data_IF_941853537070
#
_entry.id   IF_941853537070
#
_cell.length_a   1.000
_cell.length_b   1.000
_cell.length_c   1.000
_cell.angle_alpha   90.00
_cell.angle_beta   90.00
_cell.angle_gamma   90.00
#
_symmetry.space_group_name_H-M   'P 1'
#
loop_
_entity.id
_entity.type
_entity.pdbx_description
1 polymer ?
#
# COMPACT_ATOMS: atom_id res chain seq x y z
N UNK A 1 -1.06 -10.14 10.12
CA UNK A 1 -1.19 -11.74 9.03
C UNK A 1 -1.22 -10.99 7.50
N UNK A 2 -0.50 -12.59 6.54
CA UNK A 2 0.09 -12.25 5.39
C UNK A 2 -1.02 -12.69 4.43
N UNK A 3 -2.09 -12.06 3.46
CA UNK A 3 -2.24 -12.84 2.61
C UNK A 3 -2.35 -13.01 1.27
N UNK A 4 -1.34 -13.31 0.47
CA UNK A 4 -1.34 -13.43 -1.19
C UNK A 4 0.23 -12.64 -0.74
N UNK A 5 0.96 -12.42 0.21
CA UNK A 5 2.18 -11.42 -0.13
C UNK A 5 1.80 -9.76 0.45
N UNK A 6 0.31 -9.77 0.66
CA UNK A 6 -0.50 -8.20 1.33
C UNK A 6 -0.04 -8.32 2.71
N UNK A 7 0.11 -7.68 3.46
CA UNK A 7 0.26 -7.33 4.98
C UNK A 7 -1.23 -7.27 5.21
N UNK A 8 -2.04 -7.93 6.20
CA UNK A 8 -2.83 -7.14 6.72
C UNK A 8 -2.54 -7.50 8.68
N UNK A 9 -2.36 -6.10 9.07
CA UNK A 9 -1.97 -6.59 10.42
C UNK A 9 -3.60 -6.99 11.56
N UNK A 10 -3.19 -7.59 12.24
CA UNK A 10 -4.00 -7.88 13.26
C UNK A 10 -4.44 -7.09 14.34
N UNK A 11 -5.82 -7.12 15.18
CA UNK A 11 -6.18 -6.09 15.98
C UNK A 11 -6.95 -4.47 15.45
N UNK A 12 -6.61 -4.59 13.91
CA UNK A 12 -7.42 -3.04 13.34
C UNK A 12 -8.51 -3.70 12.73
N UNK A 13 -9.22 -2.74 12.34
CA UNK A 13 -10.42 -3.35 11.06
C UNK A 13 -10.40 -2.71 9.74
N UNK A 14 -10.72 -3.32 8.85
CA UNK A 14 -10.87 -3.07 7.58
C UNK A 14 -12.44 -3.19 7.13
N UNK A 15 -12.45 -2.23 5.78
CA UNK A 15 -13.80 -1.69 5.13
C UNK A 15 -12.55 -2.26 3.74
N UNK A 16 -13.63 -3.26 3.10
CA UNK A 16 -13.12 -3.64 2.03
C UNK A 16 -13.79 -3.00 0.93
N UNK A 17 -15.12 -2.60 1.01
CA UNK A 17 -15.61 -1.25 -0.08
C UNK A 17 -14.92 -0.04 -0.39
N UNK A 18 -14.59 0.55 0.88
CA UNK A 18 -13.74 1.63 0.21
C UNK A 18 -11.75 1.23 0.81
N UNK A 19 -11.43 0.11 0.82
CA UNK A 19 -9.62 -0.16 0.80
C UNK A 19 -9.63 0.54 1.70
N UNK A 20 -10.09 0.88 3.03
CA UNK A 20 -9.68 1.38 4.10
C UNK A 20 -9.21 0.55 4.93
N UNK A 21 -8.63 0.83 6.37
CA UNK A 21 -8.38 0.41 7.65
C UNK A 21 -8.94 1.28 8.94
N UNK A 22 -9.12 0.96 10.18
CA UNK A 22 -9.15 1.87 11.06
C UNK A 22 -8.54 1.14 12.35
N UNK A 23 -7.91 2.02 12.72
CA UNK A 23 -7.21 1.54 14.74
C UNK A 23 -7.45 2.32 15.46
N UNK A 24 -8.29 1.64 15.86
CA UNK A 24 -9.00 2.48 17.64
C UNK A 24 -7.28 2.90 18.49
N UNK A 25 -7.82 4.34 18.91
CA UNK A 25 -6.30 5.01 19.71
C UNK A 25 -6.80 4.10 21.32
N UNK A 26 -5.42 3.56 21.67
CA UNK A 26 -5.24 2.80 22.79
C UNK A 26 -5.74 3.51 24.16
N UNK A 27 -5.56 4.64 23.84
CA UNK A 27 -6.56 5.32 25.63
C UNK A 27 -7.70 6.12 25.20
N UNK A 28 -8.09 6.34 23.98
CA UNK A 28 -9.24 6.86 23.40
C UNK A 28 -9.88 6.35 22.37
N UNK A 29 -10.85 5.61 23.36
CA UNK A 29 -12.31 4.48 22.07
C UNK A 29 -12.72 5.52 21.26
N UNK A 30 -13.11 7.12 21.26
CA UNK A 30 -13.37 7.47 20.77
C UNK A 30 -13.08 8.18 19.36
N UNK A 31 -11.27 7.53 19.33
CA UNK A 31 -10.80 8.52 18.28
C UNK A 31 -10.06 6.77 17.90
N UNK A 32 -10.42 7.64 16.50
CA UNK A 32 -10.17 5.98 15.34
C UNK A 32 -8.67 6.65 14.47
N UNK A 33 -7.95 5.90 13.98
CA UNK A 33 -6.54 6.71 13.11
C UNK A 33 -7.43 5.94 11.79
N UNK A 34 -7.66 6.16 10.64
CA UNK A 34 -7.62 6.34 9.47
C UNK A 34 -6.52 6.12 8.25
N UNK A 35 -6.10 4.67 7.80
CA UNK A 35 -5.47 4.75 6.32
C UNK A 35 -5.88 3.75 4.97
N UNK A 36 -5.07 3.74 4.64
CA UNK A 36 -5.41 3.00 3.04
C UNK A 36 -4.51 1.19 3.36
N UNK A 37 -5.56 0.69 2.39
CA UNK A 37 -5.05 -0.68 2.20
C UNK A 37 -3.90 -1.03 1.35
N UNK A 38 -2.83 -2.27 1.24
CA UNK A 38 -2.65 -2.08 0.47
C UNK A 38 -2.89 -2.92 -1.38
N UNK A 39 -4.80 -3.00 -1.50
CA UNK A 39 -5.11 -3.04 -2.53
C UNK A 39 -5.35 -2.12 -3.12
N UNK A 40 -5.91 -1.23 -1.99
CA UNK A 40 -5.49 0.57 -2.58
C UNK A 40 -4.42 0.85 -3.38
N UNK A 41 -3.28 0.73 -2.86
CA UNK A 41 -1.91 1.38 -2.95
C UNK A 41 -1.48 0.31 -4.28
N UNK A 42 -1.76 -0.89 -4.32
CA UNK A 42 -1.59 -1.95 -5.55
C UNK A 42 -2.42 -1.00 -7.00
N UNK A 43 -3.62 -1.12 -6.70
CA UNK A 43 -4.50 -0.21 -7.73
C UNK A 43 -3.91 1.02 -8.15
N UNK A 44 -3.70 1.86 -6.98
CA UNK A 44 -3.32 3.34 -7.31
C UNK A 44 -1.83 3.48 -8.40
N UNK A 45 -0.93 2.56 -7.43
CA UNK A 45 0.01 2.72 -7.66
C UNK A 45 0.98 3.42 -6.85
N UNK A 46 2.41 4.73 -7.44
CA UNK A 46 2.83 5.46 -6.65
C UNK A 46 1.99 6.48 -6.81
N UNK A 47 1.69 6.96 -5.24
CA UNK A 47 0.93 8.51 -4.95
C UNK A 47 1.90 9.47 -5.62
N UNK A 48 1.20 10.44 -5.94
CA UNK A 48 2.08 11.78 -6.51
C UNK A 48 1.70 13.01 -6.33
N UNK A 49 0.22 12.72 -5.36
CA UNK A 49 -0.16 13.60 -4.25
C UNK A 49 -1.42 13.47 -3.62
N UNK A 50 -1.40 13.73 -2.69
CA UNK A 50 -2.69 14.05 -1.79
C UNK A 50 -3.04 14.87 -1.28
N UNK A 51 -4.28 15.02 -0.82
CA UNK A 51 -4.89 16.51 -0.34
C UNK A 51 -5.87 15.88 1.03
N UNK A 52 -5.62 15.96 2.05
CA UNK A 52 -6.60 15.76 3.22
C UNK A 52 -7.45 16.72 3.88
N UNK A 53 -8.84 16.71 4.12
CA UNK A 53 -9.55 17.68 4.56
C UNK A 53 -8.92 17.97 6.28
N UNK A 54 -9.18 19.41 6.14
CA UNK A 54 -9.04 20.00 7.29
C UNK A 54 -8.94 19.68 8.56
N UNK A 55 -8.10 19.92 9.94
CA UNK A 55 -8.62 19.30 11.20
C UNK A 55 -9.59 20.01 11.35
N UNK A 56 -11.05 19.76 11.70
CA UNK A 56 -12.35 20.34 12.63
C UNK A 56 -13.58 20.17 11.27
N UNK A 57 -13.14 19.45 10.13
CA UNK A 57 -14.00 18.87 9.07
C UNK A 57 -15.10 18.02 10.16
N UNK A 58 -16.39 17.73 10.12
CA UNK A 58 -17.24 17.35 10.01
C UNK A 58 -17.27 16.16 9.20
N UNK A 59 -17.85 14.98 9.02
CA UNK A 59 -17.14 14.02 8.40
C UNK A 59 -18.44 13.39 8.34
N UNK A 60 -19.52 13.06 7.18
CA UNK A 60 -20.87 12.21 7.55
C UNK A 60 -20.19 10.41 6.55
N UNK A 61 -20.68 9.76 7.22
CA UNK A 61 -20.93 8.39 6.81
C UNK A 61 -20.38 8.41 5.37
N UNK A 62 -19.62 7.40 5.35
CA UNK A 62 -18.89 7.37 3.46
C UNK A 62 -18.06 8.67 2.60
N UNK A 63 -18.47 9.84 3.08
CA UNK A 63 -17.81 10.60 2.96
C UNK A 63 -16.54 10.89 2.48
N UNK A 64 -15.76 11.65 1.69
CA UNK A 64 -14.26 11.71 1.23
C UNK A 64 -13.23 12.31 2.72
N UNK A 65 -12.51 11.72 3.60
CA UNK A 65 -11.13 12.22 4.37
C UNK A 65 -10.06 13.22 3.28
N UNK A 66 -10.30 12.26 2.62
CA UNK A 66 -8.75 13.04 0.99
C UNK A 66 -9.29 12.69 -0.11
N UNK A 67 -8.34 13.37 -0.50
CA UNK A 67 -8.16 13.34 -3.00
C UNK A 67 -7.54 12.58 -2.31
N UNK A 68 -6.74 11.83 -3.74
CA UNK A 68 -5.40 10.82 -3.80
C UNK A 68 -5.19 10.46 -5.26
N UNK A 69 -4.14 10.77 -6.01
CA UNK A 69 -3.69 10.75 -6.59
C UNK A 69 -1.99 10.04 -7.16
N UNK A 70 -1.95 9.62 -8.46
CA UNK A 70 -1.15 9.14 -8.82
C UNK A 70 -0.94 9.21 -10.54
N UNK A 71 -0.13 8.22 -10.92
CA UNK A 71 -0.02 8.17 -12.79
C UNK A 71 -1.12 7.75 -13.05
N UNK A 72 -1.83 6.17 -12.24
CA UNK A 72 -2.73 5.31 -13.07
C UNK A 72 -3.82 5.85 -12.27
N UNK A 73 -4.13 6.69 -11.33
CA UNK A 73 -5.59 6.63 -10.79
C UNK A 73 -5.70 8.28 -9.99
N UNK A 74 -6.70 8.21 -9.88
CA UNK A 74 -6.98 9.48 -9.44
C UNK A 74 -9.00 9.02 -8.66
N UNK A 75 -8.50 9.05 -7.12
CA UNK A 75 -9.86 8.92 -6.63
C UNK A 75 -9.96 9.88 -4.78
N UNK A 76 -11.46 9.21 -4.07
CA UNK A 76 -11.54 9.49 -3.11
C UNK A 76 -11.03 8.69 -1.82
N UNK A 77 -10.22 8.72 -0.46
CA UNK A 77 -10.61 8.41 0.62
C UNK A 77 -12.13 8.26 1.46
N UNK A 78 -12.39 7.57 1.31
CA UNK A 78 -13.66 7.70 2.33
C UNK A 78 -13.80 6.77 3.40
N UNK A 79 -14.35 8.01 4.80
CA UNK A 79 -14.94 6.97 6.25
C UNK A 79 -15.45 6.99 6.04
N UNK A 80 -15.85 5.30 6.74
CA UNK A 80 -17.12 4.29 7.33
C UNK A 80 -17.74 4.76 7.84
N UNK A 81 -17.47 6.14 9.02
CA UNK A 81 -17.92 6.58 10.36
C UNK A 81 -18.19 7.84 10.37
N UNK A 82 -19.04 8.63 11.16
CA UNK A 82 -19.01 9.80 11.08
C UNK A 82 -18.66 10.26 12.74
N UNK A 83 -17.69 11.66 12.48
CA UNK A 83 -17.03 12.22 13.04
C UNK A 83 -16.84 13.70 12.94
N UNK A 84 -15.56 14.24 13.95
CA UNK A 84 -15.04 15.07 13.05
C UNK A 84 -13.21 14.97 13.15
N UNK A 85 -12.64 14.89 11.92
CA UNK A 85 -11.24 15.28 12.09
C UNK A 85 -10.49 15.94 13.27
N UNK A 86 -9.92 15.76 13.72
CA UNK A 86 -9.04 16.11 15.07
C UNK A 86 -7.50 16.07 14.56
N UNK A 87 -6.69 15.50 13.83
CA UNK A 87 -5.53 15.28 13.40
C UNK A 87 -5.63 14.70 12.01
N UNK A 88 -4.14 15.39 11.29
CA UNK A 88 -3.93 14.85 9.80
C UNK A 88 -2.84 14.90 9.89
N UNK A 89 -2.32 13.95 8.76
CA UNK A 89 -1.01 13.33 8.48
C UNK A 89 -0.33 14.53 7.33
N UNK A 90 0.05 15.48 7.95
CA UNK A 90 0.38 16.62 7.22
C UNK A 90 1.94 16.31 6.33
N UNK A 91 2.42 15.02 6.47
CA UNK A 91 3.78 14.71 5.58
C UNK A 91 3.83 14.23 4.31
N UNK A 92 1.89 13.25 4.45
CA UNK A 92 1.74 13.68 3.31
C UNK A 92 1.27 14.06 1.79
N UNK A 93 1.02 15.38 2.96
CA UNK A 93 1.07 16.29 1.18
C UNK A 93 2.60 16.60 0.43
N UNK A 94 4.06 16.96 1.49
CA UNK A 94 5.32 16.76 0.97
C UNK A 94 5.54 15.07 0.81
N UNK A 95 5.26 14.04 0.58
CA UNK A 95 5.66 12.94 0.77
C UNK A 95 4.42 11.65 0.16
N UNK A 96 3.59 12.45 -0.53
CA UNK A 96 2.53 11.05 -0.55
C UNK A 96 3.53 9.54 -0.83
N UNK A 97 4.72 9.32 -1.03
CA UNK A 97 5.13 7.90 -1.27
C UNK A 97 5.16 6.84 0.25
N UNK A 98 5.05 7.73 1.02
CA UNK A 98 5.06 7.75 2.68
C UNK A 98 3.91 5.75 2.77
N UNK A 99 2.42 6.71 2.51
CA UNK A 99 1.39 5.83 2.21
C UNK A 99 1.62 4.31 1.52
N UNK A 100 2.84 4.32 0.45
CA UNK A 100 3.04 3.07 -0.47
C UNK A 100 3.70 2.31 0.35
N UNK A 101 5.12 2.91 0.78
CA UNK A 101 5.93 2.40 1.45
C UNK A 101 5.77 2.18 3.42
N UNK A 102 4.94 2.86 4.09
CA UNK A 102 4.40 2.41 5.31
C UNK A 102 2.84 2.40 5.58
N UNK A 103 2.26 2.06 5.01
CA UNK A 103 0.46 1.89 4.59
C UNK A 103 -0.06 1.84 6.35
N UNK A 104 0.32 1.26 7.36
CA UNK A 104 -0.30 0.89 8.46
C UNK A 104 0.96 2.01 9.86
N UNK A 105 1.82 2.12 9.29
CA UNK A 105 2.59 2.93 10.41
C UNK A 105 2.61 4.54 10.21
N UNK A 106 3.81 5.03 9.28
CA UNK A 106 3.49 6.55 9.07
C UNK A 106 2.27 6.82 7.90
N UNK A 107 1.36 5.70 6.88
CA UNK A 107 0.92 5.79 6.05
C UNK A 107 -0.55 6.01 6.31
N UNK A 108 -0.72 6.77 7.56
CA UNK A 108 -2.09 6.88 8.07
C UNK A 108 -1.89 8.35 7.69
N UNK A 109 -3.71 8.43 7.75
CA UNK A 109 -4.08 9.44 6.67
C UNK A 109 -4.60 10.59 7.67
N UNK A 110 -5.45 10.32 8.53
CA UNK A 110 -6.27 11.35 9.60
C UNK A 110 -6.88 10.52 11.11
N UNK A 111 -6.69 11.34 11.92
CA UNK A 111 -7.58 10.66 13.23
C UNK A 111 -9.05 11.74 13.09
N UNK A 112 -9.58 11.06 13.52
CA UNK A 112 -11.36 11.09 13.56
C UNK A 112 -11.58 11.03 15.07
N UNK A 113 -12.35 11.57 15.67
CA UNK A 113 -13.24 11.98 16.82
C UNK A 113 -14.35 11.28 16.46
N UNK A 114 -14.67 9.96 16.93
CA UNK A 114 -16.62 9.09 16.31
C UNK A 114 -17.00 10.10 17.59
N UNK A 115 -18.54 10.69 16.93
CA UNK A 115 -19.65 10.58 17.99
C UNK A 115 -20.24 9.71 18.93
N UNK A 116 -20.77 9.55 19.97
CA UNK A 116 -20.60 8.57 21.32
C UNK A 116 -22.12 7.94 20.52
N UNK A 117 -22.80 7.69 19.55
CA UNK A 117 -23.31 6.94 19.13
C UNK A 117 -23.16 5.72 18.56
N UNK A 118 -21.58 6.11 18.12
CA UNK A 118 -20.80 4.66 17.53
C UNK A 118 -19.76 4.46 18.20
N UNK A 119 -19.63 4.96 19.18
CA UNK A 119 -18.32 4.44 20.32
C UNK A 119 -19.18 3.42 21.08
N UNK A 120 -20.46 2.81 21.35
CA UNK A 120 -21.04 1.62 21.82
C UNK A 120 -20.19 0.64 20.75
N UNK A 121 -18.70 0.04 20.38
CA UNK A 121 -18.33 -1.13 20.05
C UNK A 121 -18.54 -0.52 18.61
N UNK A 122 -17.63 -0.21 17.59
CA UNK A 122 -16.96 -0.56 16.04
C UNK A 122 -17.82 -2.50 15.85
N UNK A 123 -17.95 -3.13 17.22
CA UNK A 123 -18.48 -4.54 17.39
C UNK A 123 -19.07 -4.96 17.87
N UNK A 124 -20.03 -4.02 18.00
CA UNK A 124 -21.67 -4.25 18.45
C UNK A 124 -23.03 -3.57 18.21
N UNK A 125 -22.57 -2.50 17.33
CA UNK A 125 -24.30 -1.71 16.55
C UNK A 125 -23.89 -1.93 15.26
N UNK A 126 -25.25 -2.49 14.73
CA UNK A 126 -25.57 -2.45 13.74
C UNK A 126 -26.03 -1.22 12.49
N UNK A 127 -24.79 -0.57 12.71
CA UNK A 127 -24.55 0.18 11.80
C UNK A 127 -23.24 0.71 11.34
N UNK A 128 -22.57 -0.11 11.54
CA UNK A 128 -20.82 0.18 10.77
C UNK A 128 -20.90 -1.13 10.22
N UNK A 129 -21.99 -1.36 9.43
CA UNK A 129 -22.36 -3.06 8.75
C UNK A 129 -21.33 -3.88 8.09
N UNK A 130 -20.19 -3.10 7.76
CA UNK A 130 -19.27 -3.58 7.00
C UNK A 130 -17.55 -3.61 7.77
N UNK A 131 -17.50 -3.20 8.77
CA UNK A 131 -15.97 -3.17 9.30
C UNK A 131 -15.87 -4.36 9.85
N UNK A 132 -14.45 -5.21 9.93
CA UNK A 132 -14.42 -6.75 10.34
C UNK A 132 -13.02 -6.35 10.13
N UNK A 133 -12.88 -7.26 11.33
CA UNK A 133 -11.57 -7.62 11.72
C UNK A 133 -11.12 -8.74 10.57
N UNK A 134 -10.08 -8.94 10.25
CA UNK A 134 -9.08 -9.32 9.20
C UNK A 134 -9.32 -11.00 9.76
N UNK A 135 -9.49 -11.49 10.87
CA UNK A 135 -10.26 -13.09 10.60
C UNK A 135 -11.54 -13.27 10.28
N UNK A 136 -12.48 -12.05 10.00
CA UNK A 136 -13.71 -12.15 9.77
C UNK A 136 -14.09 -12.09 8.33
N UNK A 137 -12.57 -11.87 7.88
CA UNK A 137 -12.92 -11.05 6.25
C UNK A 137 -12.05 -11.83 5.64
N UNK A 138 -11.51 -12.56 5.84
CA UNK A 138 -9.95 -13.49 5.13
C UNK A 138 -10.12 -13.76 3.94
N UNK A 139 -10.93 -14.67 3.70
CA UNK A 139 -11.42 -15.28 2.38
C UNK A 139 -11.95 -14.08 1.33
N UNK A 140 -12.78 -12.96 1.93
CA UNK A 140 -13.13 -11.93 1.23
C UNK A 140 -12.12 -10.87 0.37
N UNK A 141 -11.07 -10.64 1.09
CA UNK A 141 -9.97 -10.29 0.92
C UNK A 141 -9.10 -10.89 0.01
N UNK A 142 -9.23 -12.58 0.06
CA UNK A 142 -8.20 -13.18 -0.49
C UNK A 142 -8.75 -13.25 -2.30
N UNK A 143 -10.26 -13.52 -2.20
CA UNK A 143 -10.54 -13.33 -3.70
C UNK A 143 -10.90 -12.21 -4.11
N UNK A 144 -10.58 -10.73 -3.47
CA UNK A 144 -10.76 -9.72 -4.09
C UNK A 144 -9.08 -9.43 -4.44
N UNK A 145 -8.08 -9.77 -3.54
CA UNK A 145 -6.73 -9.68 -4.33
C UNK A 145 -6.56 -10.55 -5.55
N UNK A 146 -7.53 -11.71 -5.67
CA UNK A 146 -7.35 -12.51 -7.23
C UNK A 146 -8.13 -11.55 -7.87
N UNK A 147 -9.36 -11.31 -8.10
CA UNK A 147 -10.72 -10.87 -8.72
C UNK A 147 -9.57 -9.16 -9.22
N UNK A 148 -8.79 -8.40 -8.55
CA UNK A 148 -8.38 -7.27 -8.61
C UNK A 148 -6.97 -7.48 -9.17
N UNK A 149 -6.27 -8.60 -9.05
CA UNK A 149 -5.02 -8.49 -9.58
C UNK A 149 -4.12 -7.95 -8.54
N UNK A 150 -3.89 -7.76 -7.60
CA UNK A 150 -3.31 -7.18 -6.53
C UNK A 150 -2.14 -7.77 -6.60
N UNK A 151 -1.07 -7.09 -6.46
CA UNK A 151 0.53 -7.47 -6.63
C UNK A 151 0.83 -6.61 -4.98
N UNK A 152 0.99 -7.45 -4.04
CA UNK A 152 1.85 -6.90 -3.16
C UNK A 152 3.52 -7.19 -2.91
N UNK A 153 4.61 -6.59 -3.34
CA UNK A 153 5.66 -6.83 -3.02
C UNK A 153 6.88 -6.67 -1.59
N UNK A 154 7.53 -7.23 -1.33
CA UNK A 154 8.25 -6.52 -0.19
C UNK A 154 8.77 -5.52 0.06
N UNK A 155 8.68 -5.03 -0.86
CA UNK A 155 8.82 -3.60 -0.85
C UNK A 155 8.51 -2.74 -1.87
N UNK A 156 7.66 -1.17 -1.82
CA UNK A 156 6.65 -0.68 -2.82
C UNK A 156 7.96 -0.24 -4.14
N UNK A 157 7.81 -0.45 -5.38
CA UNK A 157 9.00 0.10 -6.17
C UNK A 157 8.88 1.71 -6.55
N UNK A 158 9.88 1.98 -6.60
CA UNK A 158 9.97 3.64 -7.24
C UNK A 158 10.10 3.83 -9.13
N UNK A 159 10.99 2.53 -9.40
CA UNK A 159 10.72 2.72 -10.89
C UNK A 159 10.19 1.16 -11.34
N UNK A 160 9.81 0.93 -12.76
CA UNK A 160 9.67 -0.65 -13.20
C UNK A 160 9.98 -0.71 -14.25
N UNK A 161 10.94 -1.66 -14.60
CA UNK A 161 11.35 -2.14 -16.20
C UNK A 161 10.80 -3.21 -16.48
N UNK A 162 9.97 -3.15 -17.71
CA UNK A 162 9.05 -4.47 -18.52
C UNK A 162 10.17 -4.98 -19.75
N UNK A 163 10.84 -5.71 -19.46
CA UNK A 163 11.87 -6.33 -20.11
C UNK A 163 11.63 -7.46 -20.92
N UNK A 164 10.17 -8.50 -21.72
CA UNK A 164 9.88 -9.17 -22.07
C UNK A 164 10.69 -9.19 -23.17
N UNK A 165 10.82 -10.64 -23.98
CA UNK A 165 11.43 -10.85 -24.78
C UNK A 165 12.92 -10.41 -24.94
N UNK A 166 13.70 -10.16 -23.97
CA UNK A 166 14.59 -9.20 -23.82
C UNK A 166 15.67 -10.23 -23.24
N UNK A 167 17.17 -10.28 -23.89
CA UNK A 167 18.15 -11.54 -23.25
C UNK A 167 18.36 -10.75 -21.99
N UNK A 168 18.38 -11.64 -20.87
CA UNK A 168 19.01 -11.34 -19.48
C UNK A 168 19.85 -10.57 -19.90
N UNK A 169 21.73 -10.26 -20.07
CA UNK A 169 22.31 -9.44 -20.62
C UNK A 169 21.80 -8.35 -20.56
N UNK A 170 21.09 -8.22 -21.76
CA UNK A 170 20.54 -6.69 -22.12
C UNK A 170 19.69 -5.94 -20.86
N UNK A 171 18.67 -6.50 -19.95
CA UNK A 171 17.75 -6.13 -19.19
C UNK A 171 19.19 -6.08 -17.90
N UNK A 172 20.19 -6.66 -17.94
CA UNK A 172 21.18 -6.32 -16.27
C UNK A 172 22.04 -4.84 -16.95
N UNK A 173 22.13 -4.62 -18.32
CA UNK A 173 22.98 -3.73 -18.38
C UNK A 173 22.03 -1.89 -18.25
N UNK A 174 20.49 -2.37 -18.76
CA UNK A 174 19.69 -1.73 -18.61
C UNK A 174 19.56 -1.12 -17.16
N UNK A 175 19.35 -2.15 -16.17
CA UNK A 175 19.03 -2.42 -14.65
C UNK A 175 20.57 -1.52 -14.04
N UNK A 176 21.28 -1.65 -14.38
CA UNK A 176 22.92 -0.83 -13.85
C UNK A 176 23.14 0.34 -14.36
N UNK A 177 22.65 1.00 -15.53
CA UNK A 177 22.75 2.24 -16.00
C UNK A 177 21.04 2.87 -15.39
N UNK A 178 20.17 2.34 -14.76
CA UNK A 178 19.17 3.39 -14.15
C UNK A 178 19.37 3.31 -12.80
N UNK A 179 20.13 2.22 -12.09
CA UNK A 179 20.54 1.82 -10.75
C UNK A 179 21.52 3.06 -10.28
N UNK A 180 22.89 3.85 -11.81
CA UNK A 180 23.24 4.37 -11.52
C UNK A 180 22.99 6.20 -11.47
N UNK A 181 21.88 6.19 -11.91
CA UNK A 181 21.25 7.45 -11.98
C UNK A 181 19.55 7.86 -10.85
N UNK A 182 19.26 6.88 -10.25
CA UNK A 182 18.27 6.84 -8.94
C UNK A 182 19.06 7.14 -7.95
N UNK A 183 18.23 7.67 -6.54
CA UNK A 183 18.81 8.07 -5.51
C UNK A 183 18.93 6.78 -4.45
N UNK A 184 19.98 6.57 -3.47
CA UNK A 184 19.75 5.73 -2.61
C UNK A 184 18.65 5.29 -1.90
N UNK A 185 18.68 4.03 -1.31
CA UNK A 185 17.66 3.03 -1.19
C UNK A 185 16.34 3.34 -1.94
N UNK A 186 16.06 3.92 -3.24
CA UNK A 186 15.48 3.43 -4.38
C UNK A 186 14.97 1.71 -4.49
N UNK A 187 13.46 2.04 -4.84
CA UNK A 187 13.46 -0.02 -5.41
C UNK A 187 12.84 0.11 -6.76
N UNK A 188 13.73 -0.74 -7.42
CA UNK A 188 13.17 -1.10 -9.25
C UNK A 188 12.97 -2.53 -9.22
N UNK A 189 11.60 -2.27 -9.54
CA UNK A 189 10.55 -3.40 -10.28
C UNK A 189 11.12 -3.97 -11.19
N UNK A 190 11.83 -5.01 -11.68
CA UNK A 190 12.13 -5.66 -12.88
C UNK A 190 11.34 -6.58 -13.33
N UNK A 191 10.38 -6.74 -14.56
CA UNK A 191 9.86 -8.06 -15.24
C UNK A 191 10.26 -8.74 -16.20
N UNK A 192 11.25 -10.24 -16.03
CA UNK A 192 11.60 -10.56 -17.32
C UNK A 192 11.01 -12.29 -17.88
N UNK A 193 10.90 -12.34 -18.73
CA UNK A 193 10.27 -13.97 -19.43
C UNK A 193 11.62 -14.44 -19.61
N UNK A 194 12.85 -13.78 -19.07
CA UNK A 194 14.10 -15.18 -19.50
C UNK A 194 14.42 -15.81 -18.80
N UNK A 195 14.49 -17.69 -18.48
CA UNK A 195 14.49 -18.61 -17.90
C UNK A 195 15.86 -18.93 -17.40
N UNK A 196 16.52 -18.19 -17.21
CA UNK A 196 17.73 -17.88 -16.44
C UNK A 196 17.84 -16.26 -15.52
N UNK A 197 16.95 -15.41 -15.83
CA UNK A 197 16.61 -14.49 -15.07
C UNK A 197 17.10 -14.18 -13.39
N UNK A 198 16.79 -15.68 -12.95
CA UNK A 198 16.93 -15.64 -11.68
C UNK A 198 18.14 -15.90 -11.38
N UNK A 199 18.78 -16.42 -12.15
CA UNK A 199 20.28 -17.44 -11.41
C UNK A 199 21.40 -16.05 -11.97
N UNK A 200 21.16 -14.90 -12.61
CA UNK A 200 21.99 -14.13 -13.66
C UNK A 200 21.87 -12.94 -12.60
N UNK A 201 20.45 -12.62 -11.97
CA UNK A 201 19.59 -11.45 -11.05
C UNK A 201 20.99 -11.74 -9.67
N UNK A 202 20.35 -13.03 -9.51
CA UNK A 202 21.20 -13.33 -8.27
C UNK A 202 22.61 -12.89 -8.28
N UNK A 203 23.47 -13.23 -9.00
CA UNK A 203 24.86 -13.32 -9.81
C UNK A 203 25.07 -11.57 -9.73
N UNK A 204 24.40 -10.94 -10.34
CA UNK A 204 24.55 -9.29 -10.92
C UNK A 204 24.49 -8.85 -9.38
N UNK A 205 23.27 -9.59 -8.42
CA UNK A 205 23.16 -8.54 -7.09
C UNK A 205 24.78 -8.90 -6.46
N UNK A 206 24.94 -9.61 -6.56
CA UNK A 206 26.44 -9.89 -5.72
C UNK A 206 27.90 -9.30 -6.02
N UNK A 207 28.40 -9.03 -7.76
CA UNK A 207 28.77 -8.40 -7.96
C UNK A 207 28.67 -7.59 -8.15
N UNK A 208 27.78 -6.25 -7.92
CA UNK A 208 27.59 -4.64 -8.16
C UNK A 208 27.17 -4.42 -6.62
N UNK A 209 26.69 -5.27 -5.52
CA UNK A 209 26.51 -5.39 -4.14
C UNK A 209 25.42 -4.45 -4.13
N UNK A 210 24.29 -4.55 -4.71
CA UNK A 210 22.74 -3.73 -4.51
C UNK A 210 22.24 -5.03 -4.09
N UNK A 211 21.14 -4.70 -3.34
CA UNK A 211 20.05 -5.79 -2.66
C UNK A 211 19.21 -6.15 -3.18
N UNK A 212 18.88 -7.57 -4.01
CA UNK A 212 17.69 -8.08 -4.48
C UNK A 212 16.90 -8.56 -3.17
N UNK A 213 15.87 -7.95 -2.76
CA UNK A 213 15.02 -8.13 -1.98
C UNK A 213 13.88 -9.53 -2.10
N UNK A 214 13.69 -9.38 -3.49
CA UNK A 214 12.77 -10.29 -3.78
C UNK A 214 12.59 -11.23 -4.88
N UNK A 215 12.88 -12.54 -5.42
CA UNK A 215 12.14 -12.72 -6.62
C UNK A 215 11.20 -13.59 -6.11
N UNK A 216 10.34 -13.44 -7.73
CA UNK A 216 8.82 -14.26 -7.60
C UNK A 216 9.00 -14.50 -9.07
N UNK A 217 8.16 -15.91 -9.51
CA UNK A 217 7.85 -16.18 -10.47
C UNK A 217 6.08 -16.01 -10.66
N UNK A 218 6.11 -15.87 -11.78
CA UNK A 218 4.16 -15.80 -12.23
C UNK A 218 3.91 -15.80 -13.28
N UNK A 219 4.07 -17.33 -13.57
CA UNK A 219 3.32 -18.51 -14.74
C UNK A 219 4.77 -18.27 -15.93
N UNK A 220 5.26 -17.46 -16.95
CA UNK A 220 6.44 -17.25 -17.31
C UNK A 220 7.44 -15.93 -17.13
N UNK A 221 7.09 -15.43 -16.01
CA UNK A 221 7.45 -13.66 -15.87
C UNK A 221 8.17 -14.25 -14.60
N UNK A 222 9.08 -13.94 -14.30
CA UNK A 222 9.71 -13.19 -12.91
C UNK A 222 9.93 -11.96 -12.93
N UNK A 223 9.70 -11.95 -11.87
CA UNK A 223 10.08 -10.17 -11.25
C UNK A 223 10.17 -10.23 -10.00
N UNK A 224 11.38 -9.05 -9.30
CA UNK A 224 12.98 -8.70 -9.27
C UNK A 224 12.68 -7.89 -8.13
N UNK A 225 12.95 -7.32 -6.86
CA UNK A 225 12.42 -6.31 -6.76
C UNK A 225 14.06 -5.83 -5.92
N UNK A 226 14.35 -4.86 -6.31
CA UNK A 226 16.01 -4.32 -6.19
C UNK A 226 16.16 -3.02 -5.44
N UNK A 227 16.48 -3.06 -4.44
CA UNK A 227 16.66 -1.80 -3.84
C UNK A 227 18.57 -1.38 -4.27
N UNK A 228 18.79 -0.15 -4.60
CA UNK A 228 19.72 0.57 -4.46
C UNK A 228 20.47 0.82 -3.12
N UNK A 229 21.41 0.37 -2.84
CA UNK A 229 22.56 0.39 -1.82
C UNK A 229 24.06 0.54 -1.58
N UNK A 230 23.96 0.55 -2.95
CA UNK A 230 25.45 1.52 -3.44
C UNK A 230 25.25 2.55 -4.51
#
# INVERSE_FOLDING_TARGET
>A
MEISRCNFPEGILYDLDNFVWLKNDENDRSIVTLGITPILISLAGKFTKIKLKQIGTNIEKNKSVASIESVRYFGMVRCPLEGKIIEINDALSYNPKIVNDFPYDDGWFVKIKIDNSDSRNVNSDKKADNLKFIDQCHDEIKLLIEKLHVRCFSAFPDYEMFEIGVECAATLTKLGELIGKIDMGNIVHVVSDDLSADLEMIRWSEETGQNLLEIRKEGNLYHFIVKKTK
#
